data_IF_112208922821
#
_entry.id   IF_112208922821
#
_cell.length_a   1.000
_cell.length_b   1.000
_cell.length_c   1.000
_cell.angle_alpha   90.00
_cell.angle_beta   90.00
_cell.angle_gamma   90.00
#
_symmetry.space_group_name_H-M   'P 1'
#
loop_
_entity.id
_entity.type
_entity.pdbx_description
1 polymer ?
#
# COMPACT_ATOMS: atom_id res chain seq x y z
N UNK A 1 23.16 -43.94 20.37
CA UNK A 1 21.93 -43.16 19.51
C UNK A 1 22.12 -42.61 18.55
N UNK A 2 23.29 -41.63 18.28
CA UNK A 2 23.29 -40.99 16.98
C UNK A 2 23.82 -41.20 15.85
N UNK A 3 24.13 -42.57 15.72
CA UNK A 3 25.29 -43.23 14.85
C UNK A 3 23.79 -44.05 14.24
N UNK A 4 22.86 -44.80 15.12
CA UNK A 4 21.92 -45.71 14.48
C UNK A 4 20.73 -44.43 14.08
N UNK A 5 20.69 -43.68 14.53
CA UNK A 5 19.68 -42.63 13.78
C UNK A 5 20.39 -42.04 11.90
N UNK A 6 21.23 -41.65 11.83
CA UNK A 6 22.31 -41.11 10.96
C UNK A 6 22.49 -42.60 10.00
N UNK A 7 22.58 -43.52 10.22
CA UNK A 7 22.56 -44.79 9.52
C UNK A 7 20.67 -44.88 8.67
N UNK A 8 19.74 -44.79 9.74
CA UNK A 8 18.78 -44.74 9.27
C UNK A 8 18.19 -43.58 8.31
N UNK A 9 18.28 -42.46 8.44
CA UNK A 9 18.67 -40.95 7.59
C UNK A 9 19.25 -41.69 5.96
N UNK A 10 20.59 -42.15 6.28
CA UNK A 10 21.23 -42.72 5.14
C UNK A 10 20.52 -43.45 4.17
N UNK A 11 19.72 -44.69 4.97
CA UNK A 11 18.97 -45.62 3.92
C UNK A 11 17.73 -45.24 3.56
N UNK A 12 16.94 -43.99 4.53
CA UNK A 12 15.64 -43.86 3.58
C UNK A 12 16.18 -42.82 2.75
N UNK A 13 17.49 -42.09 2.50
CA UNK A 13 17.68 -41.35 1.50
C UNK A 13 18.22 -41.78 0.28
N UNK A 14 18.45 -43.47 0.64
CA UNK A 14 19.44 -44.61 -0.78
C UNK A 14 18.16 -44.95 -0.76
N UNK A 15 16.58 -45.04 -0.38
CA UNK A 15 15.45 -46.31 -0.18
C UNK A 15 14.23 -45.36 -1.62
N UNK A 16 14.67 -44.14 -1.74
CA UNK A 16 14.13 -43.16 -3.00
C UNK A 16 12.95 -42.56 -2.34
N UNK A 17 13.40 -42.48 -0.87
CA UNK A 17 11.97 -41.62 -0.24
C UNK A 17 12.39 -39.88 -0.15
N UNK A 18 14.09 -39.86 -0.83
CA UNK A 18 14.04 -38.17 -1.29
C UNK A 18 13.15 -37.88 -2.33
N UNK A 19 12.97 -38.68 -3.62
CA UNK A 19 12.48 -38.43 -4.86
C UNK A 19 10.73 -38.08 -4.23
N UNK A 20 10.15 -38.66 -3.27
CA UNK A 20 9.33 -38.29 -3.11
C UNK A 20 9.31 -36.55 -2.24
N UNK A 21 9.87 -36.10 -1.49
CA UNK A 21 10.01 -35.43 -1.18
C UNK A 21 10.67 -33.97 -1.63
N UNK A 22 11.23 -34.11 -2.22
CA UNK A 22 11.83 -33.47 -3.41
C UNK A 22 10.35 -32.97 -4.75
N UNK A 23 10.10 -33.75 -4.90
CA UNK A 23 8.93 -33.91 -6.15
C UNK A 23 7.78 -33.04 -5.37
N UNK A 24 7.27 -33.07 -3.86
CA UNK A 24 6.71 -32.44 -3.02
C UNK A 24 7.06 -31.17 -2.88
N UNK A 25 8.26 -30.87 -2.91
CA UNK A 25 8.86 -29.53 -2.48
C UNK A 25 8.98 -28.52 -3.60
N UNK A 26 9.13 -29.53 -4.88
CA UNK A 26 9.20 -28.58 -6.38
C UNK A 26 7.72 -28.40 -6.77
N UNK A 27 6.80 -28.99 -6.10
CA UNK A 27 5.27 -28.89 -6.26
C UNK A 27 4.86 -27.97 -5.35
N UNK A 28 5.03 -27.89 -4.11
CA UNK A 28 4.98 -26.58 -3.64
C UNK A 28 5.47 -24.92 -3.59
N UNK A 29 7.35 -25.14 -4.07
CA UNK A 29 7.85 -23.97 -4.89
C UNK A 29 7.19 -23.27 -6.14
N UNK A 30 6.38 -24.26 -6.94
CA UNK A 30 5.85 -24.09 -8.05
C UNK A 30 4.84 -23.70 -7.73
N UNK A 31 4.26 -23.80 -7.02
CA UNK A 31 2.76 -22.93 -6.46
C UNK A 31 3.06 -21.64 -5.86
N UNK A 32 3.72 -21.72 -4.65
CA UNK A 32 4.64 -20.53 -4.20
C UNK A 32 4.72 -19.33 -5.23
N UNK A 33 5.54 -19.78 -6.03
CA UNK A 33 5.67 -19.18 -7.23
C UNK A 33 4.60 -18.27 -7.99
N UNK A 34 3.86 -19.12 -8.63
CA UNK A 34 2.66 -19.00 -9.29
C UNK A 34 1.46 -17.61 -7.82
N UNK A 35 1.43 -18.40 -6.97
CA UNK A 35 1.38 -16.83 -6.09
C UNK A 35 1.91 -15.69 -6.13
N UNK A 36 3.17 -15.52 -6.12
CA UNK A 36 4.02 -14.44 -5.63
C UNK A 36 3.77 -13.87 -7.05
N UNK A 37 3.63 -14.49 -8.06
CA UNK A 37 3.54 -13.83 -9.22
C UNK A 37 2.20 -13.57 -8.87
N UNK A 38 1.32 -13.65 -9.58
CA UNK A 38 0.18 -13.00 -9.51
C UNK A 38 -0.08 -12.11 -8.29
N UNK A 39 0.46 -12.18 -6.94
CA UNK A 39 0.32 -10.85 -6.21
C UNK A 39 1.02 -9.86 -6.81
N UNK A 40 2.41 -10.00 -7.52
CA UNK A 40 3.20 -9.01 -7.93
C UNK A 40 2.45 -8.18 -9.13
N UNK A 41 1.35 -9.19 -9.65
CA UNK A 41 0.77 -8.51 -10.92
C UNK A 41 -0.38 -7.68 -10.61
N UNK A 42 -1.21 -7.97 -9.52
CA UNK A 42 -1.78 -7.36 -9.03
C UNK A 42 -1.13 -5.71 -8.27
N UNK A 43 -0.32 -5.75 -8.34
CA UNK A 43 0.78 -4.67 -7.68
C UNK A 43 0.87 -3.80 -8.41
N UNK A 44 1.42 -4.96 -9.47
CA UNK A 44 2.58 -3.84 -10.96
C UNK A 44 1.09 -2.43 -11.77
N UNK A 45 1.78 -1.79 -11.81
CA UNK A 45 0.91 -0.11 -12.46
C UNK A 45 0.07 0.42 -11.21
N UNK A 46 0.54 0.02 -10.13
CA UNK A 46 -0.02 1.33 -8.63
C UNK A 46 0.76 2.23 -8.24
N UNK A 47 1.19 3.18 -8.70
CA UNK A 47 1.65 3.78 -7.87
C UNK A 47 1.85 4.07 -6.55
N UNK A 48 3.03 3.68 -5.93
CA UNK A 48 3.36 3.77 -4.50
C UNK A 48 4.17 4.68 -4.03
N UNK A 49 4.54 5.24 -3.08
CA UNK A 49 5.16 6.07 -2.37
C UNK A 49 5.86 5.23 -1.50
N UNK A 50 7.19 5.74 -1.22
CA UNK A 50 8.33 5.22 -0.34
C UNK A 50 9.20 6.35 -0.16
N UNK A 51 9.25 6.42 1.18
CA UNK A 51 10.37 7.79 1.60
C UNK A 51 9.61 8.94 2.63
N UNK A 52 10.23 10.16 2.28
CA UNK A 52 9.82 11.39 2.56
C UNK A 52 9.62 11.22 4.72
N UNK A 53 8.66 12.19 4.72
CA UNK A 53 8.27 12.44 5.98
C UNK A 53 6.82 11.60 6.50
N UNK A 54 6.81 10.37 6.81
CA UNK A 54 5.97 9.44 7.21
C UNK A 54 4.92 10.48 8.18
N UNK A 55 4.92 10.97 9.16
CA UNK A 55 4.35 11.86 10.08
C UNK A 55 3.32 13.12 9.60
N UNK A 56 4.29 13.30 8.87
CA UNK A 56 3.53 14.84 8.18
C UNK A 56 2.42 14.06 7.24
N UNK A 57 2.53 12.83 6.59
CA UNK A 57 1.73 12.19 5.49
C UNK A 57 0.09 11.85 6.43
N UNK A 58 0.85 10.93 7.25
CA UNK A 58 -0.72 11.18 8.48
C UNK A 58 -1.11 11.90 8.82
N UNK A 59 -0.87 13.19 9.22
CA UNK A 59 -1.43 14.72 9.84
C UNK A 59 -2.46 15.10 8.97
N UNK A 60 -1.73 14.78 7.15
CA UNK A 60 -1.89 15.65 6.36
C UNK A 60 -2.81 14.80 5.74
N UNK A 61 -3.00 13.69 5.98
CA UNK A 61 -4.17 12.80 5.26
C UNK A 61 -5.51 13.18 6.47
N UNK A 62 -5.14 12.88 7.51
CA UNK A 62 -6.21 12.69 8.77
C UNK A 62 -7.27 14.24 8.52
N UNK A 63 -6.23 15.36 8.44
CA UNK A 63 -6.81 17.48 7.82
C UNK A 63 -7.23 16.97 6.77
N UNK A 64 -6.74 16.40 5.35
CA UNK A 64 -7.78 16.34 4.37
C UNK A 64 -9.09 15.57 4.64
N UNK A 65 -9.14 14.43 5.36
CA UNK A 65 -9.79 13.81 5.44
C UNK A 65 -11.22 14.81 6.25
N UNK A 66 -10.87 15.01 7.11
CA UNK A 66 -12.07 16.37 7.76
C UNK A 66 -12.18 17.45 7.12
N UNK A 67 -11.75 17.92 6.37
CA UNK A 67 -11.85 19.40 5.66
C UNK A 67 -12.85 18.06 4.31
N UNK A 68 -12.54 17.05 3.66
CA UNK A 68 -13.20 16.66 3.17
C UNK A 68 -15.23 16.52 3.34
N UNK A 69 -14.96 16.41 4.24
CA UNK A 69 -16.34 16.49 5.29
C UNK A 69 -17.16 17.29 5.44
N UNK A 70 -16.46 18.36 6.17
CA UNK A 70 -16.91 19.59 6.76
C UNK A 70 -16.68 21.29 6.08
N UNK A 71 -15.34 21.22 5.35
CA UNK A 71 -14.81 22.26 4.66
C UNK A 71 -15.74 22.66 3.11
N UNK A 72 -17.12 23.21 3.09
CA UNK A 72 -17.63 22.95 1.95
C UNK A 72 -16.97 22.90 0.50
N UNK A 73 -15.89 24.22 0.32
CA UNK A 73 -15.06 23.78 -0.65
C UNK A 73 -14.80 22.52 -1.07
N UNK A 74 -14.09 21.85 0.08
CA UNK A 74 -12.89 20.94 -0.44
C UNK A 74 -14.36 19.36 -0.39
N UNK A 75 -15.35 19.75 0.46
CA UNK A 75 -16.48 18.60 -0.04
C UNK A 75 -16.87 19.01 -1.64
N UNK A 76 -17.21 19.65 -1.85
CA UNK A 76 -17.03 20.22 -3.66
C UNK A 76 -16.39 19.00 -4.10
N UNK A 77 -15.20 19.73 -4.05
CA UNK A 77 -14.34 18.72 -5.21
C UNK A 77 -14.09 17.80 -4.42
N UNK A 78 -14.32 17.07 -3.42
CA UNK A 78 -14.29 15.69 -2.99
C UNK A 78 -15.37 14.81 -3.45
N UNK A 79 -16.68 15.69 -3.99
CA UNK A 79 -18.14 14.88 -4.10
C UNK A 79 -17.27 14.62 -5.46
N UNK A 80 -17.33 15.84 -6.45
CA UNK A 80 -17.24 15.78 -7.85
C UNK A 80 -15.44 14.70 -8.23
N UNK A 81 -14.78 14.40 -7.26
CA UNK A 81 -13.70 12.89 -7.58
C UNK A 81 -14.78 12.11 -7.00
N UNK A 82 -15.34 12.04 -6.27
CA UNK A 82 -16.24 10.31 -5.86
C UNK A 82 -17.33 10.48 -7.09
N UNK A 83 -17.94 11.40 -7.53
CA UNK A 83 -18.51 11.36 -9.11
C UNK A 83 -18.40 10.72 -10.05
N UNK A 84 -16.81 10.86 -10.19
CA UNK A 84 -15.89 10.37 -11.38
C UNK A 84 -15.35 8.86 -11.01
N UNK A 85 -15.74 8.59 -10.16
CA UNK A 85 -15.65 7.01 -9.59
C UNK A 85 -13.76 7.22 -9.33
N UNK A 86 -13.28 7.96 -9.04
CA UNK A 86 -11.92 8.10 -8.27
C UNK A 86 -11.83 7.37 -6.82
N UNK A 87 -11.05 6.43 -6.69
CA UNK A 87 -10.49 5.52 -5.60
C UNK A 87 -10.53 6.60 -4.26
N UNK A 88 -11.39 6.30 -3.17
CA UNK A 88 -11.00 7.14 -2.09
C UNK A 88 -9.66 7.54 -1.86
N UNK A 89 -8.68 7.05 -1.47
CA UNK A 89 -7.28 7.26 -1.06
C UNK A 89 -7.08 8.75 -2.07
N UNK A 90 -7.26 8.25 -3.55
CA UNK A 90 -7.01 9.13 -4.19
C UNK A 90 -7.70 10.77 -4.56
N UNK A 91 -9.13 10.53 -4.02
CA UNK A 91 -9.44 11.92 -3.32
C UNK A 91 -9.22 12.34 -2.15
N UNK A 92 -8.68 11.70 -1.40
CA UNK A 92 -8.14 12.48 0.10
C UNK A 92 -7.33 13.25 0.13
N UNK A 93 -6.32 12.38 -0.63
CA UNK A 93 -4.92 12.68 -1.06
C UNK A 93 -4.83 13.92 -2.12
N UNK A 94 -5.79 14.11 -3.58
CA UNK A 94 -6.16 15.68 -4.22
C UNK A 94 -6.29 16.56 -2.93
N UNK A 95 -7.45 16.36 -2.40
CA UNK A 95 -7.57 16.91 -1.08
C UNK A 95 -6.30 17.68 -0.45
N UNK A 96 -5.42 16.88 0.27
CA UNK A 96 -4.48 17.27 0.90
C UNK A 96 -3.74 17.92 0.05
N UNK A 97 -3.35 17.61 -1.45
CA UNK A 97 -2.27 18.85 -2.11
C UNK A 97 -3.13 20.43 -2.43
N UNK A 98 -5.00 20.44 -2.13
CA UNK A 98 -5.31 21.83 -2.32
C UNK A 98 -5.27 22.54 -1.01
N UNK A 99 -5.12 21.47 0.20
CA UNK A 99 -4.82 22.37 1.33
C UNK A 99 -3.34 22.42 0.98
N UNK A 100 -2.24 22.05 0.80
CA UNK A 100 -0.44 22.64 0.68
C UNK A 100 -0.41 23.41 0.15
N UNK A 101 -1.33 23.38 -1.15
CA UNK A 101 -1.11 24.51 -2.44
C UNK A 101 -1.64 25.79 -1.80
N UNK A 102 -2.92 26.05 -0.75
CA UNK A 102 -3.62 26.94 -0.02
C UNK A 102 -2.60 27.30 0.74
N UNK A 103 -1.94 26.76 2.07
CA UNK A 103 -1.17 27.22 2.48
C UNK A 103 0.20 27.89 2.23
N UNK A 104 0.25 27.40 1.13
CA UNK A 104 1.96 27.51 0.30
C UNK A 104 1.52 28.87 -0.26
N UNK A 105 0.27 28.82 -0.84
CA UNK A 105 -0.78 30.75 -1.64
C UNK A 105 -0.16 31.62 -0.30
N UNK A 106 -0.88 31.34 0.94
CA UNK A 106 -1.34 31.86 2.08
C UNK A 106 0.36 32.20 2.69
N UNK A 107 1.44 31.90 2.75
CA UNK A 107 2.75 31.97 3.59
C UNK A 107 2.90 32.87 2.69
N UNK A 108 3.13 32.79 0.72
CA UNK A 108 3.82 33.31 -0.10
C UNK A 108 3.27 34.98 -0.06
N UNK A 109 1.86 35.07 0.32
CA UNK A 109 1.27 36.15 0.21
C UNK A 109 1.43 36.87 1.57
N UNK A 110 1.60 36.11 2.72
CA UNK A 110 1.58 36.74 4.07
C UNK A 110 0.61 37.02 4.58
N UNK A 111 -0.64 36.52 4.18
CA UNK A 111 -2.05 36.61 4.31
C UNK A 111 -2.92 35.46 5.01
N UNK A 112 -3.58 36.42 6.37
CA UNK A 112 -4.33 35.10 7.42
C UNK A 112 -5.41 34.42 6.29
N UNK A 113 -5.89 33.18 6.41
CA UNK A 113 -6.57 32.62 5.43
C UNK A 113 -7.82 32.95 6.16
N UNK A 114 -8.58 33.58 4.82
CA UNK A 114 -10.22 33.89 5.14
C UNK A 114 -11.06 32.94 4.63
N UNK A 115 -12.42 32.62 5.04
CA UNK A 115 -13.13 31.51 4.94
C UNK A 115 -14.00 32.64 3.75
N UNK A 116 -13.78 31.78 2.67
CA UNK A 116 -15.31 32.29 1.69
C UNK A 116 -16.26 31.94 2.18
N UNK A 117 -17.00 32.91 2.68
CA UNK A 117 -18.21 32.93 2.87
C UNK A 117 -19.40 33.41 1.77
N UNK A 118 -19.82 32.13 1.54
CA UNK A 118 -20.64 32.17 -0.19
C UNK A 118 -21.63 32.90 0.48
#
# INVERSE_FOLDING_TARGET
>A
MRKRLLAQIRAHQKLGTTEMFDSFDADLMARLDCLIKALEDRIRGKRTIAGGRRALRHVMFQAALVAAHHNPSMKTFADRLRKAGKPHKVIITAVARKLVNLANALCKSRQKWTPSTA
#
